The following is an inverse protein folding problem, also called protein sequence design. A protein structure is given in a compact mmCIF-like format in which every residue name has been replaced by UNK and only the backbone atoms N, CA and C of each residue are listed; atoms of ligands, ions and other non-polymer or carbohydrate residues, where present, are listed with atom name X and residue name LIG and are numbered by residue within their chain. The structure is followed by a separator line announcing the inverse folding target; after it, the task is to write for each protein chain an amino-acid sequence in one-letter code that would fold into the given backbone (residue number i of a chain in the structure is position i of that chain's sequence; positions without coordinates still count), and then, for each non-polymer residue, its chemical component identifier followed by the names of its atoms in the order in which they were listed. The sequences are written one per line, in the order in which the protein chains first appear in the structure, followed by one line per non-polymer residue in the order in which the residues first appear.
data_IF_208134347591
#
_entry.id   IF_208134347591
#
_cell.length_a   1.000
_cell.length_b   1.000
_cell.length_c   1.000
_cell.angle_alpha   90.00
_cell.angle_beta   90.00
_cell.angle_gamma   90.00
#
_symmetry.space_group_name_H-M   'P 1'
#
loop_
_entity.id
_entity.type
_entity.pdbx_description
1 polymer ?
#
# COMPACT_ATOMS: atom_id res chain seq x y z
N UNK A 1 15.44 -6.58 -13.01
CA UNK A 1 14.75 -5.93 -11.96
C UNK A 1 13.50 -6.06 -11.36
N UNK A 2 13.35 -6.59 -10.15
CA UNK A 2 11.95 -6.85 -9.82
C UNK A 2 11.28 -5.81 -10.20
N UNK A 3 9.72 -5.59 -10.84
CA UNK A 3 9.00 -4.53 -10.62
C UNK A 3 7.49 -4.74 -10.09
N UNK A 4 7.97 -5.95 -9.37
CA UNK A 4 6.68 -6.44 -9.12
C UNK A 4 6.21 -6.28 -7.69
N UNK A 5 4.97 -5.15 -7.67
CA UNK A 5 4.91 -4.50 -5.75
C UNK A 5 3.36 -4.58 -5.58
N UNK A 6 3.36 -4.82 -4.20
CA UNK A 6 1.53 -4.26 -3.95
C UNK A 6 2.04 -2.73 -3.11
N UNK A 7 0.82 -2.71 -3.37
CA UNK A 7 0.78 -1.35 -3.44
C UNK A 7 -0.09 -1.04 -2.42
N UNK A 8 0.23 -0.23 -0.93
CA UNK A 8 -0.55 0.30 0.20
C UNK A 8 -1.02 1.23 0.13
N UNK A 9 -2.31 2.00 -0.25
CA UNK A 9 -2.93 3.29 -0.22
C UNK A 9 -2.98 3.53 1.69
N UNK A 10 -2.72 4.62 1.93
CA UNK A 10 -3.14 5.35 3.43
C UNK A 10 -3.08 6.66 3.22
N UNK A 11 -3.99 6.65 4.31
CA UNK A 11 -4.32 8.58 4.42
C UNK A 11 -3.29 8.84 5.09
N UNK A 12 -2.93 10.14 5.05
CA UNK A 12 -1.85 11.63 5.58
C UNK A 12 -2.59 11.51 6.48
N UNK A 13 -3.59 11.41 6.89
CA UNK A 13 -4.28 11.78 8.76
C UNK A 13 -4.34 10.83 9.93
N UNK A 14 -4.14 9.24 8.79
CA UNK A 14 -4.04 7.82 10.21
C UNK A 14 -3.04 7.96 10.90
N UNK A 15 -3.38 7.85 11.97
CA UNK A 15 -2.47 8.14 12.97
C UNK A 15 -1.89 6.53 13.50
N UNK A 16 -2.25 5.54 12.74
CA UNK A 16 -1.72 4.49 12.54
C UNK A 16 -1.81 4.00 10.81
N UNK A 17 -0.65 3.86 10.11
CA UNK A 17 -0.99 3.93 8.84
C UNK A 17 -1.53 2.14 8.49
N UNK A 18 -0.66 1.34 9.37
CA UNK A 18 -0.87 -0.21 9.19
C UNK A 18 -2.08 -0.72 9.08
N UNK A 19 -2.98 0.14 9.84
CA UNK A 19 -4.46 -0.21 10.58
C UNK A 19 -5.11 -0.49 9.57
N UNK A 20 -5.24 1.39 8.89
CA UNK A 20 -6.15 2.15 7.87
C UNK A 20 -5.63 2.20 6.92
N UNK A 21 -5.38 1.13 5.74
CA UNK A 21 -5.31 0.71 4.51
C UNK A 21 -6.37 1.02 3.56
N UNK A 22 -6.61 1.61 2.61
CA UNK A 22 -7.98 2.04 2.30
C UNK A 22 -7.93 1.42 0.89
N UNK A 23 -7.33 1.19 0.34
CA UNK A 23 -6.70 0.41 -0.89
C UNK A 23 -5.29 -0.56 -0.97
N UNK A 24 -5.23 -1.62 -1.26
CA UNK A 24 -4.26 -2.28 -1.89
C UNK A 24 -4.70 -2.35 -2.96
N UNK A 25 -3.76 -2.32 -4.13
CA UNK A 25 -3.47 -2.63 -5.63
C UNK A 25 -1.78 -3.40 -5.88
N UNK A 26 -1.64 -4.21 -6.83
CA UNK A 26 -0.39 -5.40 -7.05
C UNK A 26 -0.24 -4.77 -8.21
N UNK A 27 1.20 -4.13 -8.89
CA UNK A 27 1.53 -3.47 -10.15
C UNK A 27 2.57 -4.25 -10.66
N UNK A 28 3.11 -4.50 -11.87
CA UNK A 28 3.91 -4.94 -12.32
C UNK A 28 3.52 -6.68 -12.95
N UNK A 29 4.93 -7.19 -13.15
CA UNK A 29 4.80 -8.45 -13.69
C UNK A 29 5.36 -9.52 -12.71
N UNK A 30 4.42 -10.91 -12.40
CA UNK A 30 4.75 -11.99 -11.76
C UNK A 30 6.10 -12.62 -12.28
N UNK A 31 6.43 -12.83 -13.74
CA UNK A 31 6.92 -13.15 -14.40
C UNK A 31 8.71 -13.16 -13.84
N UNK A 32 8.97 -11.86 -13.46
CA UNK A 32 9.87 -11.20 -12.78
C UNK A 32 10.51 -11.01 -10.99
N UNK A 33 8.89 -11.86 -10.71
CA UNK A 33 8.70 -11.38 -9.31
C UNK A 33 10.15 -12.12 -7.85
N UNK A 34 10.50 -11.13 -7.26
CA UNK A 34 10.94 -11.36 -6.19
C UNK A 34 10.81 -12.85 -5.63
N UNK A 35 11.48 -13.76 -5.29
CA UNK A 35 10.98 -15.25 -4.60
C UNK A 35 10.32 -15.41 -3.02
N UNK A 36 10.15 -14.60 -2.45
CA UNK A 36 10.11 -13.90 -1.43
C UNK A 36 8.59 -13.82 -1.05
N UNK A 37 8.58 -12.29 -2.12
CA UNK A 37 7.00 -11.87 -2.18
C UNK A 37 7.41 -10.66 -2.61
N UNK A 38 6.07 -9.94 -3.63
CA UNK A 38 5.98 -8.69 -4.01
C UNK A 38 6.35 -7.36 -3.00
N UNK A 39 7.50 -6.69 -3.83
CA UNK A 39 8.12 -5.50 -2.83
C UNK A 39 6.88 -4.84 -2.17
N UNK A 40 6.80 -3.99 -1.20
CA UNK A 40 5.49 -3.50 -0.28
C UNK A 40 6.01 -1.79 -0.37
N UNK A 41 5.00 -1.24 -1.12
CA UNK A 41 5.20 0.12 -1.00
C UNK A 41 3.66 0.95 -0.19
N UNK A 42 4.25 2.14 0.27
CA UNK A 42 3.07 3.00 0.79
C UNK A 42 3.20 4.07 0.21
N UNK A 43 1.70 4.72 -0.04
CA UNK A 43 1.38 5.39 -0.87
C UNK A 43 0.00 6.78 0.02
N UNK A 44 1.28 7.49 -0.01
CA UNK A 44 -0.07 8.66 1.35
C UNK A 44 -1.05 9.31 -0.10
N UNK A 45 -2.27 9.57 0.36
CA UNK A 45 -3.10 10.00 -0.25
C UNK A 45 -3.32 11.29 0.94
N UNK A 46 -3.56 12.84 0.08
CA UNK A 46 -3.56 13.52 1.06
C UNK A 46 -5.00 14.13 1.90
N UNK A 47 -5.94 13.12 1.07
CA UNK A 47 -7.50 13.02 2.37
C UNK A 47 -7.43 12.44 3.82
N UNK A 48 -8.53 12.51 4.50
CA UNK A 48 -8.69 11.90 5.56
C UNK A 48 -9.14 11.16 5.83
N UNK A 49 -8.88 9.89 6.82
CA UNK A 49 -9.03 8.62 7.25
C UNK A 49 -10.69 8.82 7.76
N UNK A 50 -11.56 8.25 7.05
CA UNK A 50 -12.77 7.87 7.65
C UNK A 50 -12.66 7.33 8.74
N UNK A 51 -11.66 6.48 9.59
CA UNK A 51 -12.19 5.34 10.07
C UNK A 51 -10.90 6.19 12.00
N UNK A 52 -9.91 6.69 11.55
CA UNK A 52 -9.10 7.16 12.99
C UNK A 52 -9.89 8.25 13.53
N UNK A 53 -11.10 8.35 13.37
CA UNK A 53 -11.48 9.38 14.41
C UNK A 53 -13.08 8.88 14.99
N UNK A 54 -13.58 7.65 14.81
CA UNK A 54 -14.88 6.67 15.25
C UNK A 54 -14.46 5.67 16.06
#
# INVERSE_FOLDING_TARGET
MCDFTKNYYIYSSCVDPGTHFCKASTDGSRKESCPKSPHERYIVLPESCPLCYR
#
